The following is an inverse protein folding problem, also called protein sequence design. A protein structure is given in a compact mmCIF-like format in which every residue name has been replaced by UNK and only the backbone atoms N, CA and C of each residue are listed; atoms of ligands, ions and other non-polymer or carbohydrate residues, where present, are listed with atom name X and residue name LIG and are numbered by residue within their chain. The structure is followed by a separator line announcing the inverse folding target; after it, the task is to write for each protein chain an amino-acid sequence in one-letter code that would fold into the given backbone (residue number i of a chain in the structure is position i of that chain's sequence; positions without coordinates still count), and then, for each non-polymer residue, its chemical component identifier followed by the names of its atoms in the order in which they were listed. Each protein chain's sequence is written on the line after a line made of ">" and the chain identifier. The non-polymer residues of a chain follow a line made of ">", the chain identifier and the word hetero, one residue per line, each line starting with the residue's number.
data_IF_542627843027
#
_entry.id   IF_542627843027
#
_cell.length_a   1.000
_cell.length_b   1.000
_cell.length_c   1.000
_cell.angle_alpha   90.00
_cell.angle_beta   90.00
_cell.angle_gamma   90.00
#
_symmetry.space_group_name_H-M   'P 1'
#
loop_
_entity.id
_entity.type
_entity.pdbx_description
1 polymer ?
#
# COMPACT_ATOMS: atom_id res chain seq x y z
N UNK A 1 74.04 -82.91 27.14
CA UNK A 1 74.59 -82.25 28.24
C UNK A 1 74.05 -81.16 27.84
N UNK A 2 73.52 -80.13 27.94
CA UNK A 2 73.61 -78.78 27.79
C UNK A 2 74.08 -77.78 28.99
N UNK A 3 75.17 -77.09 28.64
CA UNK A 3 75.86 -76.22 29.72
C UNK A 3 75.23 -75.20 30.27
N UNK A 4 74.64 -74.84 31.64
CA UNK A 4 73.90 -73.73 31.93
C UNK A 4 74.33 -72.81 31.55
N UNK A 5 73.80 -71.94 30.93
CA UNK A 5 73.88 -70.43 30.59
C UNK A 5 74.39 -69.66 32.10
N UNK A 6 75.45 -69.02 31.70
CA UNK A 6 76.30 -67.97 32.47
C UNK A 6 75.32 -66.98 33.38
N UNK A 7 75.07 -67.02 34.46
CA UNK A 7 74.23 -66.12 35.43
C UNK A 7 75.04 -64.51 34.75
N UNK A 8 73.88 -63.60 34.43
CA UNK A 8 74.16 -62.43 33.79
C UNK A 8 74.17 -61.73 35.34
N UNK A 9 75.84 -61.10 35.20
CA UNK A 9 76.53 -60.14 35.56
C UNK A 9 75.56 -58.83 36.69
N UNK A 10 75.18 -59.26 37.87
CA UNK A 10 74.44 -58.18 38.38
C UNK A 10 74.80 -56.97 38.45
N UNK A 11 76.05 -56.87 38.76
CA UNK A 11 76.73 -56.16 38.95
C UNK A 11 77.02 -55.23 37.41
N UNK A 12 76.94 -55.60 36.79
CA UNK A 12 76.74 -54.70 35.42
C UNK A 12 75.67 -54.21 34.99
N UNK A 13 74.38 -54.81 35.45
CA UNK A 13 73.11 -54.73 35.49
C UNK A 13 72.75 -53.47 36.35
N UNK A 14 73.38 -53.35 37.56
CA UNK A 14 73.46 -52.40 38.16
C UNK A 14 74.25 -51.33 37.98
N UNK A 15 75.12 -50.91 37.42
CA UNK A 15 75.84 -49.95 36.90
C UNK A 15 75.19 -49.52 35.45
N UNK A 16 74.30 -50.33 34.54
CA UNK A 16 74.13 -50.23 33.27
C UNK A 16 72.57 -49.12 33.63
N UNK A 17 71.80 -49.50 34.76
CA UNK A 17 70.75 -48.96 35.57
C UNK A 17 71.31 -47.68 35.92
N UNK A 18 71.62 -47.58 36.85
CA UNK A 18 72.56 -46.32 37.49
C UNK A 18 73.08 -45.36 36.39
N UNK A 19 73.82 -45.72 35.12
CA UNK A 19 74.33 -45.50 34.01
C UNK A 19 72.90 -44.60 33.33
N UNK A 20 71.87 -45.28 32.96
CA UNK A 20 70.89 -45.45 32.56
C UNK A 20 69.73 -44.00 33.15
N UNK A 21 70.13 -43.89 34.47
CA UNK A 21 68.93 -42.83 35.44
C UNK A 21 70.14 -41.38 35.42
N UNK A 22 71.46 -41.46 35.54
CA UNK A 22 71.78 -40.90 34.73
C UNK A 22 71.60 -40.24 33.50
N UNK A 23 71.89 -40.80 32.67
CA UNK A 23 71.63 -40.24 31.16
C UNK A 23 70.20 -39.76 31.12
N UNK A 24 69.32 -40.14 31.67
CA UNK A 24 67.86 -39.38 32.01
C UNK A 24 67.88 -38.41 32.95
N UNK A 25 68.36 -38.27 33.65
CA UNK A 25 68.70 -36.77 34.32
C UNK A 25 69.29 -35.86 33.46
N UNK A 26 70.13 -36.22 32.37
CA UNK A 26 70.67 -35.05 31.68
C UNK A 26 69.94 -34.64 30.35
N UNK A 27 68.40 -34.90 30.48
CA UNK A 27 67.51 -34.89 29.56
C UNK A 27 66.60 -33.71 30.25
N UNK A 28 66.66 -32.54 30.63
CA UNK A 28 66.16 -31.84 31.17
C UNK A 28 65.43 -31.26 30.18
N UNK A 29 65.74 -30.80 29.00
CA UNK A 29 64.81 -30.57 27.87
C UNK A 29 63.38 -31.17 27.99
N UNK A 30 63.28 -32.83 28.10
CA UNK A 30 62.11 -33.30 27.52
C UNK A 30 61.29 -33.47 29.38
N UNK A 31 61.48 -32.82 30.61
CA UNK A 31 60.60 -32.25 31.67
C UNK A 31 60.04 -31.09 31.44
N UNK A 32 60.87 -29.79 30.93
CA UNK A 32 60.76 -28.76 31.06
C UNK A 32 59.60 -28.72 29.39
N UNK A 33 60.10 -29.27 28.26
CA UNK A 33 59.23 -29.67 27.30
C UNK A 33 57.40 -30.21 27.64
N UNK A 34 57.68 -30.95 28.65
CA UNK A 34 56.04 -31.64 29.07
C UNK A 34 55.31 -30.65 30.10
N UNK A 35 56.53 -29.84 30.47
CA UNK A 35 55.78 -28.82 31.56
C UNK A 35 55.00 -27.64 30.69
N UNK A 36 55.83 -27.52 29.78
CA UNK A 36 55.56 -26.29 28.65
C UNK A 36 54.02 -26.86 28.02
N UNK A 37 54.20 -27.91 27.69
CA UNK A 37 52.66 -28.21 26.86
C UNK A 37 51.65 -28.56 28.04
N UNK A 38 52.01 -28.96 28.82
CA UNK A 38 50.64 -28.74 30.08
C UNK A 38 50.15 -27.30 30.52
N UNK A 39 51.38 -26.80 30.69
CA UNK A 39 50.79 -25.17 30.73
C UNK A 39 49.84 -24.77 29.38
N UNK A 40 50.64 -24.89 27.67
CA UNK A 40 49.77 -24.62 26.87
C UNK A 40 48.46 -25.59 26.60
N UNK A 41 48.09 -26.13 27.03
CA UNK A 41 47.07 -26.96 26.92
C UNK A 41 46.29 -26.52 28.09
N UNK A 42 46.69 -26.24 29.40
CA UNK A 42 45.58 -25.85 30.15
C UNK A 42 45.48 -24.01 29.77
N UNK A 43 46.14 -23.76 29.10
CA UNK A 43 45.44 -21.89 28.80
C UNK A 43 44.74 -22.26 27.85
N UNK A 44 44.73 -23.08 26.47
CA UNK A 44 43.87 -23.47 25.65
C UNK A 44 42.73 -23.87 25.82
N UNK A 45 42.77 -24.70 27.23
CA UNK A 45 41.43 -24.87 28.07
C UNK A 45 40.50 -24.07 28.72
N UNK A 46 41.36 -22.96 28.97
CA UNK A 46 40.30 -21.63 29.69
C UNK A 46 40.30 -20.82 28.67
N UNK A 47 41.05 -20.73 27.65
CA UNK A 47 40.60 -19.95 26.34
C UNK A 47 39.67 -19.91 25.94
N UNK A 48 39.13 -21.61 25.45
CA UNK A 48 38.22 -21.84 24.77
C UNK A 48 37.10 -22.14 25.72
N UNK A 49 37.08 -22.11 27.06
CA UNK A 49 35.78 -22.21 27.87
C UNK A 49 35.56 -20.79 28.24
N UNK A 50 36.63 -20.28 28.14
CA UNK A 50 35.77 -18.55 27.92
C UNK A 50 35.36 -17.83 26.71
N UNK A 51 35.51 -18.34 25.65
CA UNK A 51 35.23 -18.19 24.33
C UNK A 51 33.31 -18.98 24.13
N UNK A 52 33.48 -20.13 24.46
CA UNK A 52 32.16 -20.83 24.57
C UNK A 52 31.19 -19.76 25.45
N UNK A 53 31.50 -19.58 26.71
CA UNK A 53 30.83 -19.15 27.67
C UNK A 53 30.31 -17.45 27.09
N UNK A 54 31.04 -17.13 26.49
CA UNK A 54 31.07 -15.40 25.59
C UNK A 54 29.93 -15.58 24.28
N UNK A 55 30.37 -16.79 23.85
CA UNK A 55 29.54 -17.40 22.74
C UNK A 55 28.13 -17.27 22.97
N UNK A 56 27.71 -18.45 24.55
CA UNK A 56 26.40 -18.64 25.20
C UNK A 56 25.70 -17.29 25.69
N UNK A 57 26.74 -16.50 26.01
CA UNK A 57 25.73 -15.20 26.70
C UNK A 57 25.46 -14.43 25.46
N UNK A 58 26.49 -14.08 24.38
CA UNK A 58 25.92 -13.08 23.18
C UNK A 58 24.47 -13.68 22.63
N UNK A 59 24.44 -15.29 21.98
CA UNK A 59 23.33 -15.90 21.73
C UNK A 59 22.53 -15.58 22.59
N UNK A 60 22.32 -15.78 23.79
CA UNK A 60 21.44 -15.84 24.66
C UNK A 60 20.73 -14.35 24.44
N UNK A 61 21.56 -13.40 24.13
CA UNK A 61 21.39 -11.96 24.50
C UNK A 61 20.92 -11.64 23.11
N UNK A 62 21.42 -12.27 22.07
CA UNK A 62 20.74 -11.61 20.91
C UNK A 62 19.62 -12.02 20.28
N UNK A 63 19.47 -13.37 21.17
CA UNK A 63 17.87 -14.20 20.85
C UNK A 63 16.78 -13.73 21.45
N UNK A 64 17.73 -13.15 22.97
CA UNK A 64 15.91 -12.71 24.02
C UNK A 64 15.70 -11.29 22.38
N UNK A 65 16.68 -10.52 22.23
CA UNK A 65 16.42 -8.99 21.36
C UNK A 65 15.80 -9.66 20.18
N UNK A 66 15.84 -10.46 19.74
CA UNK A 66 15.39 -10.90 18.84
C UNK A 66 13.85 -11.60 18.45
N UNK A 67 13.64 -12.10 20.03
CA UNK A 67 12.07 -12.73 20.18
C UNK A 67 11.14 -11.24 20.45
N UNK A 68 12.04 -10.12 21.27
CA UNK A 68 11.01 -8.95 21.49
C UNK A 68 11.21 -7.96 19.97
N UNK A 69 11.90 -7.80 19.18
CA UNK A 69 11.34 -7.44 18.22
C UNK A 69 10.46 -7.68 17.08
N UNK A 70 10.51 -9.42 17.37
CA UNK A 70 9.56 -10.31 16.66
C UNK A 70 7.80 -9.98 17.37
N UNK A 71 8.00 -9.77 18.56
CA UNK A 71 6.70 -9.51 19.18
C UNK A 71 6.19 -8.42 19.12
N UNK A 72 7.01 -7.21 18.82
CA UNK A 72 6.83 -5.82 18.29
C UNK A 72 6.06 -5.56 17.16
N UNK A 73 7.28 -6.57 15.92
CA UNK A 73 6.89 -6.50 14.97
C UNK A 73 4.98 -7.36 14.84
N UNK A 74 4.95 -8.26 15.37
CA UNK A 74 3.90 -8.93 15.49
C UNK A 74 2.53 -8.54 16.14
N UNK A 75 2.61 -7.24 17.19
CA UNK A 75 1.89 -6.46 17.40
C UNK A 75 1.55 -5.47 16.80
N UNK A 76 2.35 -4.37 16.04
CA UNK A 76 2.32 -3.13 15.24
C UNK A 76 1.52 -4.31 14.10
N UNK A 77 1.39 -5.05 13.81
CA UNK A 77 1.12 -5.94 12.32
C UNK A 77 -0.09 -6.03 12.55
N UNK A 78 -0.66 -6.65 13.74
CA UNK A 78 -1.71 -6.82 14.27
C UNK A 78 -2.99 -6.19 14.26
N UNK A 79 -2.05 -4.80 15.05
CA UNK A 79 -3.25 -3.20 14.76
C UNK A 79 -3.45 -2.69 13.54
N UNK A 80 -2.17 -2.98 12.22
CA UNK A 80 -2.58 -2.33 11.32
C UNK A 80 -3.51 -3.32 10.56
N UNK A 81 -3.33 -4.44 11.00
CA UNK A 81 -4.94 -5.38 9.83
C UNK A 81 -6.60 -4.98 10.88
N UNK A 82 -6.46 -4.61 12.11
CA UNK A 82 -7.48 -4.40 12.38
C UNK A 82 -8.24 -2.83 11.88
N UNK A 83 -7.01 -2.37 12.38
CA UNK A 83 -7.42 -0.70 11.27
C UNK A 83 -7.88 -0.70 10.13
N UNK A 84 -6.88 -1.27 9.82
CA UNK A 84 -7.73 -1.97 7.99
C UNK A 84 -9.10 -2.26 7.45
N UNK A 85 -8.96 -3.61 8.40
CA UNK A 85 -10.30 -4.60 8.28
C UNK A 85 -11.53 -3.12 9.16
N UNK A 86 -11.52 -2.14 10.13
CA UNK A 86 -12.25 -0.74 10.24
C UNK A 86 -12.48 -0.38 9.33
N UNK A 87 -11.84 0.51 8.84
CA UNK A 87 -11.36 1.14 7.87
C UNK A 87 -12.36 0.68 6.40
N UNK A 88 -11.97 -0.75 5.96
CA UNK A 88 -12.30 -1.58 4.90
C UNK A 88 -14.06 -1.53 4.94
N UNK A 89 -14.96 -1.59 6.32
CA UNK A 89 -15.92 -2.49 7.00
C UNK A 89 -16.39 -1.12 6.56
N UNK A 90 -16.21 0.39 6.84
CA UNK A 90 -16.94 1.35 6.93
C UNK A 90 -16.92 1.71 5.33
N UNK A 91 -15.88 1.71 4.74
CA UNK A 91 -16.23 2.13 3.48
C UNK A 91 -16.89 0.88 2.62
N UNK A 92 -17.43 -0.23 2.91
CA UNK A 92 -18.19 -1.66 2.23
C UNK A 92 -19.59 -0.88 2.65
N UNK A 93 -19.95 -0.31 3.71
CA UNK A 93 -21.32 -0.18 4.22
C UNK A 93 -21.50 1.42 3.47
N UNK A 94 -20.49 2.69 3.49
CA UNK A 94 -21.01 3.16 2.62
C UNK A 94 -21.14 3.21 0.98
N UNK A 95 -20.15 2.42 0.45
CA UNK A 95 -20.08 2.17 -0.94
C UNK A 95 -21.53 1.21 -1.12
N UNK A 96 -22.11 0.29 -0.65
CA UNK A 96 -23.20 -0.20 -0.54
C UNK A 96 -24.48 0.78 -0.15
N UNK A 97 -24.22 1.44 0.36
CA UNK A 97 -25.15 2.68 0.79
C UNK A 97 -25.68 3.60 -0.52
N UNK A 98 -24.39 4.01 -0.67
CA UNK A 98 -24.30 4.65 -2.04
C UNK A 98 -25.12 4.03 -3.26
N UNK A 99 -24.40 2.73 -3.79
CA UNK A 99 -24.97 2.26 -4.78
C UNK A 99 -26.24 1.74 -4.29
N UNK A 100 -27.20 1.80 -2.88
CA UNK A 100 -28.76 1.34 -3.17
C UNK A 100 -29.15 3.07 -3.04
N UNK A 101 -28.28 3.73 -2.91
CA UNK A 101 -28.85 5.26 -3.14
C UNK A 101 -28.85 5.55 -4.62
N UNK A 102 -27.79 5.41 -5.32
CA UNK A 102 -27.69 5.76 -6.79
C UNK A 102 -28.97 4.55 -7.60
N UNK A 103 -29.01 3.56 -7.42
CA UNK A 103 -30.00 2.80 -7.80
C UNK A 103 -31.33 3.86 -7.48
N UNK A 104 -31.82 3.90 -6.74
CA UNK A 104 -33.12 4.69 -6.36
C UNK A 104 -33.38 6.04 -7.16
N UNK A 105 -32.26 6.97 -6.87
CA UNK A 105 -31.97 8.16 -7.68
C UNK A 105 -31.90 7.96 -9.23
N UNK A 106 -31.23 6.72 -10.28
CA UNK A 106 -31.63 6.38 -11.18
C UNK A 106 -33.07 6.45 -11.88
N UNK A 107 -34.48 5.59 -10.66
CA UNK A 107 -35.50 5.28 -11.12
C UNK A 107 -36.50 6.91 -10.69
N UNK A 108 -35.51 8.03 -10.50
CA UNK A 108 -36.11 9.44 -10.03
C UNK A 108 -36.77 10.09 -11.65
N UNK A 109 -38.07 10.71 -12.06
CA UNK A 109 -38.55 11.09 -13.23
C UNK A 109 -38.85 12.64 -13.56
N UNK A 110 -38.89 13.25 -11.97
CA UNK A 110 -39.26 14.44 -12.28
C UNK A 110 -37.66 15.21 -11.60
N UNK A 111 -37.77 16.53 -11.92
CA UNK A 111 -36.86 17.75 -11.05
C UNK A 111 -36.92 17.88 -9.53
N UNK A 112 -38.33 17.62 -9.40
CA UNK A 112 -38.64 17.62 -7.95
C UNK A 112 -38.56 16.99 -7.04
N UNK A 113 -38.00 15.62 -7.49
CA UNK A 113 -38.47 14.21 -6.83
C UNK A 113 -37.29 14.52 -5.83
N UNK A 114 -37.34 13.51 -4.80
CA UNK A 114 -35.61 13.74 -3.22
C UNK A 114 -35.20 13.09 -3.76
N UNK A 115 -34.02 13.21 -3.54
CA UNK A 115 -32.95 12.48 -3.82
C UNK A 115 -32.48 12.06 -2.71
N UNK A 116 -31.93 10.66 -2.85
CA UNK A 116 -31.34 9.73 -1.70
C UNK A 116 -29.83 10.47 -1.82
N UNK A 117 -29.42 11.03 -0.72
CA UNK A 117 -28.59 11.21 -0.17
C UNK A 117 -27.32 10.04 0.13
N UNK A 118 -26.33 10.53 -0.95
CA UNK A 118 -24.69 9.68 -0.58
C UNK A 118 -24.13 10.23 0.82
N UNK A 119 -23.17 9.30 0.91
CA UNK A 119 -22.26 9.39 1.98
C UNK A 119 -20.56 9.95 1.64
N UNK A 120 -19.88 10.04 2.07
CA UNK A 120 -18.78 10.39 1.99
C UNK A 120 -17.82 8.90 1.66
N UNK A 121 -16.52 8.16 1.56
CA UNK A 121 -16.14 6.84 1.54
C UNK A 121 -15.81 6.66 3.26
N UNK A 122 -15.64 7.69 4.20
CA UNK A 122 -15.80 6.98 5.42
C UNK A 122 -16.95 7.01 6.15
N UNK A 123 -18.10 7.20 5.32
CA UNK A 123 -19.29 6.92 5.51
C UNK A 123 -20.22 7.92 6.59
N UNK A 124 -19.63 9.46 6.61
CA UNK A 124 -20.02 10.48 6.73
C UNK A 124 -21.30 10.91 5.33
N UNK A 125 -22.05 11.69 6.09
CA UNK A 125 -23.37 12.61 5.35
C UNK A 125 -21.97 14.05 4.72
N UNK A 126 -22.91 14.38 3.44
CA UNK A 126 -21.94 15.03 2.39
C UNK A 126 -22.57 16.38 2.86
N UNK A 127 -21.89 17.02 3.43
CA UNK A 127 -22.74 18.43 3.49
C UNK A 127 -23.00 19.33 2.09
N UNK A 128 -23.70 20.09 2.26
CA UNK A 128 -24.52 20.36 1.04
C UNK A 128 -24.94 19.99 0.27
N UNK A 129 -25.21 18.65 0.32
CA UNK A 129 -25.76 17.56 -0.65
C UNK A 129 -27.05 18.08 -1.37
N UNK A 130 -27.52 18.01 -2.52
CA UNK A 130 -28.57 18.33 -3.22
C UNK A 130 -29.56 17.59 -2.96
N UNK A 131 -30.95 18.57 -2.43
CA UNK A 131 -31.98 17.10 -2.03
C UNK A 131 -32.49 17.04 -3.36
N UNK A 132 -32.81 17.67 -4.50
CA UNK A 132 -33.56 18.06 -5.63
C UNK A 132 -32.44 17.56 -7.01
N UNK A 133 -33.21 16.97 -7.78
CA UNK A 133 -31.74 17.29 -8.94
C UNK A 133 -32.32 18.60 -9.87
N UNK A 134 -33.30 19.70 -9.15
CA UNK A 134 -33.20 20.96 -9.87
C UNK A 134 -32.67 21.59 -8.85
N UNK A 135 -32.10 21.37 -7.46
CA UNK A 135 -30.86 22.22 -6.97
C UNK A 135 -29.37 22.60 -7.58
N UNK A 136 -29.25 21.12 -8.55
CA UNK A 136 -27.97 21.01 -8.77
C UNK A 136 -27.22 22.62 -9.37
N UNK A 137 -28.15 22.84 -10.32
CA UNK A 137 -28.14 23.96 -11.58
C UNK A 137 -27.62 25.36 -10.70
N UNK A 138 -28.31 25.42 -9.30
CA UNK A 138 -28.44 26.65 -8.62
C UNK A 138 -27.20 26.57 -7.69
N UNK A 139 -26.51 25.13 -7.78
CA UNK A 139 -25.46 25.55 -6.97
C UNK A 139 -24.16 26.54 -7.56
N UNK A 140 -23.61 26.91 -6.07
CA UNK A 140 -22.29 27.69 -6.30
C UNK A 140 -21.19 26.70 -7.05
N UNK A 141 -20.48 27.16 -7.81
CA UNK A 141 -19.13 26.01 -8.40
C UNK A 141 -18.17 25.13 -7.12
N UNK A 142 -18.24 26.16 -6.62
CA UNK A 142 -17.45 25.88 -5.18
C UNK A 142 -18.45 24.68 -4.33
N UNK A 143 -19.44 24.65 -3.82
CA UNK A 143 -20.12 23.70 -3.86
C UNK A 143 -20.27 22.75 -4.36
N UNK A 144 -20.55 22.96 -5.51
CA UNK A 144 -20.57 21.68 -6.46
C UNK A 144 -19.47 20.60 -6.57
N UNK A 145 -18.17 21.33 -6.38
CA UNK A 145 -16.67 21.09 -6.01
C UNK A 145 -16.54 19.78 -4.94
N UNK A 146 -17.34 20.78 -3.94
CA UNK A 146 -16.64 20.16 -2.74
C UNK A 146 -17.54 18.90 -2.48
N UNK A 147 -18.98 19.12 -3.00
CA UNK A 147 -19.46 17.39 -3.21
C UNK A 147 -18.90 16.47 -3.95
N UNK A 148 -18.59 16.90 -5.75
CA UNK A 148 -18.32 15.81 -5.88
C UNK A 148 -16.70 15.43 -5.24
N UNK A 149 -15.79 16.20 -4.33
CA UNK A 149 -14.50 15.65 -3.80
C UNK A 149 -14.82 15.16 -2.90
N UNK A 150 -16.14 15.43 -2.08
CA UNK A 150 -16.07 14.56 -0.97
C UNK A 150 -16.99 12.71 -1.13
N UNK A 151 -17.29 12.90 -2.59
CA UNK A 151 -17.78 11.74 -3.20
C UNK A 151 -16.58 10.92 -3.62
N UNK A 152 -15.47 11.35 -3.45
CA UNK A 152 -14.04 11.19 -3.54
C UNK A 152 -13.75 10.67 -5.29
N UNK A 153 -14.45 11.70 -5.74
CA UNK A 153 -13.79 11.92 -7.25
C UNK A 153 -12.82 13.45 -7.37
N UNK A 154 -11.87 13.41 -8.59
CA UNK A 154 -11.38 14.62 -8.95
C UNK A 154 -12.25 15.73 -9.88
N UNK A 155 -12.56 17.23 -9.31
CA UNK A 155 -13.88 17.55 -9.90
C UNK A 155 -12.77 17.99 -11.05
N UNK A 156 -14.09 18.51 -12.07
CA UNK A 156 -13.54 19.42 -13.29
C UNK A 156 -13.28 20.67 -13.36
N UNK A 157 -12.87 21.27 -14.22
CA UNK A 157 -12.22 22.73 -14.06
C UNK A 157 -13.59 23.85 -14.31
N UNK A 158 -14.61 23.38 -15.04
CA UNK A 158 -15.86 23.98 -15.37
C UNK A 158 -17.14 23.38 -14.83
N UNK A 159 -17.54 24.68 -14.48
CA UNK A 159 -19.22 23.82 -13.55
C UNK A 159 -20.22 23.33 -13.81
N UNK A 160 -19.88 23.30 -15.70
CA UNK A 160 -20.54 22.48 -16.50
C UNK A 160 -20.31 21.16 -16.37
N UNK A 161 -19.44 20.69 -16.60
CA UNK A 161 -18.32 19.01 -16.18
C UNK A 161 -18.50 19.06 -15.12
N UNK A 162 -19.02 20.08 -13.97
CA UNK A 162 -18.74 19.04 -12.74
C UNK A 162 -20.03 18.90 -12.38
N UNK A 163 -21.40 19.88 -12.82
CA UNK A 163 -22.69 19.67 -12.89
C UNK A 163 -22.69 18.20 -13.75
N UNK A 164 -22.29 18.15 -14.41
CA UNK A 164 -22.67 16.49 -15.04
C UNK A 164 -22.22 15.80 -14.13
N UNK A 165 -21.02 15.53 -13.57
CA UNK A 165 -20.73 14.72 -13.18
C UNK A 165 -21.15 14.51 -11.77
N UNK A 166 -21.57 15.73 -10.87
CA UNK A 166 -22.28 14.96 -9.77
C UNK A 166 -23.36 14.28 -10.28
N UNK A 167 -23.99 14.83 -11.24
CA UNK A 167 -25.24 14.24 -11.82
C UNK A 167 -25.16 12.58 -12.04
N UNK A 168 -24.59 12.53 -12.78
CA UNK A 168 -23.70 11.05 -12.80
C UNK A 168 -23.42 9.80 -11.36
N UNK A 169 -22.63 10.74 -11.05
CA UNK A 169 -22.16 10.10 -9.40
C UNK A 169 -22.91 9.81 -8.54
N UNK A 170 -24.42 10.52 -8.60
CA UNK A 170 -25.40 10.45 -7.80
C UNK A 170 -26.51 9.50 -8.72
N UNK A 171 -26.59 9.22 -9.81
CA UNK A 171 -27.27 8.09 -10.76
C UNK A 171 -28.49 8.64 -11.25
N UNK A 172 -28.39 9.64 -11.48
CA UNK A 172 -29.68 10.81 -11.91
C UNK A 172 -29.51 10.38 -14.16
N UNK A 173 -30.57 10.14 -14.22
CA UNK A 173 -30.63 9.70 -15.88
C UNK A 173 -31.09 10.97 -16.49
N UNK A 174 -30.45 10.22 -17.81
CA UNK A 174 -30.61 11.31 -18.94
C UNK A 174 -31.97 12.66 -19.08
N UNK A 175 -32.93 12.38 -18.90
CA UNK A 175 -33.74 13.22 -18.60
C UNK A 175 -33.49 14.42 -17.84
N UNK A 176 -33.32 14.43 -16.64
CA UNK A 176 -32.64 15.16 -15.63
C UNK A 176 -31.12 15.57 -15.96
N UNK A 177 -30.28 14.82 -17.14
CA UNK A 177 -29.64 15.56 -17.55
C UNK A 177 -29.21 16.52 -18.56
N UNK A 178 -30.77 16.29 -18.98
CA UNK A 178 -31.17 17.19 -21.07
C UNK A 178 -31.84 18.27 -20.99
N UNK A 179 -32.07 18.86 -19.58
CA UNK A 179 -33.17 20.20 -19.43
C UNK A 179 -31.94 21.32 -20.04
N UNK A 180 -30.78 21.32 -20.02
CA UNK A 180 -30.01 22.03 -20.33
C UNK A 180 -30.21 23.16 -21.73
N UNK A 181 -31.03 22.20 -22.63
CA UNK A 181 -31.17 22.73 -24.03
C UNK A 181 -32.64 23.28 -24.30
N UNK A 182 -33.81 23.27 -23.69
CA UNK A 182 -34.54 24.04 -23.46
C UNK A 182 -34.52 25.41 -23.20
N UNK A 183 -34.03 26.29 -22.04
CA UNK A 183 -34.21 26.97 -21.75
C UNK A 183 -33.34 28.07 -22.11
N UNK A 184 -31.99 27.69 -22.80
CA UNK A 184 -30.93 28.78 -23.77
C UNK A 184 -31.69 28.89 -24.95
N UNK A 185 -32.74 27.89 -25.38
CA UNK A 185 -33.33 28.67 -26.98
C UNK A 185 -34.27 29.25 -26.69
N UNK A 186 -34.93 29.51 -25.47
CA UNK A 186 -35.68 30.52 -25.85
C UNK A 186 -35.18 32.16 -24.94
N UNK A 187 -34.45 32.41 -24.50
CA UNK A 187 -34.01 33.11 -24.17
C UNK A 187 -33.54 33.99 -25.34
N UNK A 188 -33.02 33.64 -26.23
CA UNK A 188 -32.29 33.84 -27.60
C UNK A 188 -33.63 34.62 -28.72
N UNK A 189 -34.13 34.16 -28.65
CA UNK A 189 -35.63 34.20 -29.01
C UNK A 189 -36.35 35.43 -29.42
N UNK A 190 -36.21 36.10 -27.90
CA UNK A 190 -37.19 37.39 -27.75
C UNK A 190 -36.35 38.51 -27.74
N UNK A 191 -35.21 38.69 -28.28
CA UNK A 191 -34.45 40.05 -27.89
C UNK A 191 -34.45 40.84 -29.51
N UNK A 192 -34.84 40.41 -30.41
CA UNK A 192 -34.79 41.12 -31.96
C UNK A 192 -36.40 41.09 -32.70
N UNK A 193 -36.98 41.87 -32.25
CA UNK A 193 -37.93 42.42 -32.88
C UNK A 193 -37.55 44.05 -32.49
N UNK A 194 -36.71 45.24 -33.26
CA UNK A 194 -37.36 46.54 -33.65
C UNK A 194 -36.64 46.87 -35.08
N UNK A 195 -37.42 47.13 -36.03
CA UNK A 195 -37.03 47.98 -37.28
C UNK A 195 -35.69 48.96 -37.23
N UNK A 196 -35.83 48.58 -38.90
CA UNK A 196 -36.04 49.68 -40.27
C UNK A 196 -36.37 49.21 -41.46
N UNK A 197 -37.06 49.63 -41.96
CA UNK A 197 -37.19 49.59 -43.58
C UNK A 197 -36.52 50.79 -44.01
N UNK A 198 -36.10 50.19 -45.69
CA UNK A 198 -36.16 51.12 -46.73
C UNK A 198 -35.91 50.02 -47.90
N UNK A 199 -37.30 50.37 -48.90
CA UNK A 199 -37.58 49.90 -49.91
C UNK A 199 -36.48 49.80 -51.81
N UNK A 200 -36.59 48.75 -52.07
CA UNK A 200 -36.48 48.32 -53.39
C UNK A 200 -36.95 47.77 -54.84
N UNK A 201 -37.87 48.63 -55.68
CA UNK A 201 -38.69 47.92 -56.69
C UNK A 201 -37.86 47.31 -57.81
N UNK A 202 -37.88 46.14 -58.33
CA UNK A 202 -37.92 45.86 -59.41
C UNK A 202 -38.23 44.58 -60.24
N UNK A 203 -39.31 44.16 -60.64
CA UNK A 203 -39.71 43.35 -61.65
C UNK A 203 -39.17 42.35 -62.46
N UNK A 204 -39.70 41.55 -62.43
CA UNK A 204 -39.98 40.74 -63.84
C UNK A 204 -38.94 39.81 -64.71
N UNK A 205 -39.10 39.04 -64.98
CA UNK A 205 -38.60 38.12 -66.45
C UNK A 205 -38.61 36.58 -66.52
N UNK A 206 -39.07 36.25 -67.13
CA UNK A 206 -39.59 34.75 -67.80
C UNK A 206 -38.51 34.19 -68.63
N UNK A 207 -38.26 32.86 -68.34
CA UNK A 207 -37.96 31.59 -69.32
C UNK A 207 -37.31 30.36 -68.51
N UNK A 208 -37.87 29.12 -68.54
CA UNK A 208 -38.25 28.52 -69.50
C UNK A 208 -36.98 27.08 -69.85
N UNK A 209 -37.56 26.32 -69.52
CA UNK A 209 -36.68 25.08 -70.70
C UNK A 209 -35.60 23.76 -70.01
N UNK A 210 -36.18 22.72 -69.96
CA UNK A 210 -35.06 21.51 -70.31
C UNK A 210 -34.60 20.85 -69.73
N UNK A 211 -34.61 19.78 -68.69
CA UNK A 211 -34.61 17.82 -69.57
C UNK A 211 -33.36 18.06 -69.43
N UNK A 212 -32.75 16.84 -69.05
CA UNK A 212 -32.07 16.10 -69.93
C UNK A 212 -31.94 14.88 -68.69
N UNK A 213 -32.50 13.57 -68.84
CA UNK A 213 -32.25 12.23 -68.20
C UNK A 213 -31.15 11.11 -68.34
N UNK A 214 -30.51 10.53 -67.82
CA UNK A 214 -29.92 9.05 -68.00
C UNK A 214 -28.43 9.55 -67.23
N UNK A 215 -28.39 8.76 -65.94
CA UNK A 215 -28.61 7.25 -66.03
C UNK A 215 -28.00 6.24 -64.59
#
# INVERSE_FOLDING_TARGET
>A
MATPAPLPDLGRVHVAVKTLEEEFGKLPNLMQLAKDLKADANKLAKDLKADANKLAKDLKGNLKELMAELKKVETASNTKIDEGFKDNNVYIKAMTANTLAQARNSLLTEVSDQIHRLVDPKGKAIDDFPSKPDDIPHMPFHTLRNVVVNLGSKPHDTKVHVEKQLRESIGLQGVLLQQEVKGAATAVSATAVSATAVSATAVSATAVSSVETDK
#
